data_IF_271841466348
#
_entry.id   IF_271841466348
#
_cell.length_a   1.000
_cell.length_b   1.000
_cell.length_c   1.000
_cell.angle_alpha   90.00
_cell.angle_beta   90.00
_cell.angle_gamma   90.00
#
_symmetry.space_group_name_H-M   'P 1'
#
loop_
_entity.id
_entity.type
_entity.pdbx_description
1 polymer ?
#
# COMPACT_ATOMS: atom_id res chain seq x y z
N UNK A 1 -10.57 -28.59 -2.94
CA UNK A 1 -9.67 -27.61 -2.03
C UNK A 1 -10.52 -26.49 -1.89
N UNK A 2 -10.41 -26.05 -0.55
CA UNK A 2 -11.27 -24.84 0.06
C UNK A 2 -10.40 -23.61 -0.21
N UNK A 3 -10.85 -22.34 -0.75
CA UNK A 3 -10.10 -21.42 -0.66
C UNK A 3 -10.04 -20.51 0.85
N UNK A 4 -10.28 -21.54 1.69
CA UNK A 4 -9.69 -20.80 3.06
C UNK A 4 -8.15 -20.87 3.38
N UNK A 5 -6.98 -20.88 2.39
CA UNK A 5 -5.86 -20.04 2.62
C UNK A 5 -6.12 -18.64 2.72
N UNK A 6 -6.99 -18.03 1.78
CA UNK A 6 -7.42 -16.85 1.10
C UNK A 6 -8.28 -15.97 2.25
N UNK A 7 -8.69 -16.50 3.25
CA UNK A 7 -10.25 -16.39 3.93
C UNK A 7 -9.10 -15.20 4.89
N UNK A 8 -9.38 -14.29 5.48
CA UNK A 8 -9.22 -13.43 6.24
C UNK A 8 -10.22 -12.98 7.45
N UNK A 9 -10.57 -14.12 8.18
CA UNK A 9 -11.59 -14.03 8.88
C UNK A 9 -11.24 -13.88 10.02
N UNK A 10 -11.70 -13.26 11.16
CA UNK A 10 -11.12 -12.64 12.44
C UNK A 10 -9.61 -11.93 12.26
N UNK A 11 -8.85 -11.82 10.77
CA UNK A 11 -8.17 -10.91 10.97
C UNK A 11 -8.46 -9.73 11.05
N UNK A 12 -7.42 -8.62 11.54
CA UNK A 12 -7.86 -7.00 11.03
C UNK A 12 -6.80 -6.47 10.49
N UNK A 13 -7.02 -5.69 9.25
CA UNK A 13 -6.39 -4.90 8.43
C UNK A 13 -6.14 -3.44 8.26
N UNK A 14 -4.92 -2.91 9.10
CA UNK A 14 -4.68 -1.72 8.67
C UNK A 14 -4.07 -1.25 7.40
N UNK A 15 -5.23 -0.09 6.97
CA UNK A 15 -4.44 0.27 5.32
C UNK A 15 -4.39 1.65 5.66
N UNK A 16 -3.14 2.46 4.97
CA UNK A 16 -2.54 3.67 5.53
C UNK A 16 -2.68 4.48 4.21
N UNK A 17 -3.53 5.82 4.23
CA UNK A 17 -3.86 7.03 2.82
C UNK A 17 -5.02 5.91 2.58
N UNK A 18 -6.53 5.17 2.92
CA UNK A 18 -7.00 4.59 2.68
C UNK A 18 -8.81 5.43 2.41
N UNK A 19 -8.83 6.63 2.39
CA UNK A 19 -9.57 7.31 2.37
C UNK A 19 -10.21 7.43 0.65
N UNK A 20 -9.42 6.61 -0.28
CA UNK A 20 -9.75 7.16 -1.85
C UNK A 20 -8.86 6.31 -2.48
N UNK A 21 -8.86 6.04 -3.35
CA UNK A 21 -8.30 5.14 -4.79
C UNK A 21 -7.52 3.95 -4.33
N UNK A 22 -6.15 3.67 -4.56
CA UNK A 22 -6.09 2.13 -4.32
C UNK A 22 -6.08 1.93 -2.99
N UNK A 23 -5.74 2.57 -1.92
CA UNK A 23 -5.82 2.34 -0.33
C UNK A 23 -7.55 1.82 -0.20
N UNK A 24 -8.10 2.61 -0.58
CA UNK A 24 -9.84 2.15 -0.49
C UNK A 24 -10.27 1.41 -1.59
N UNK A 25 -9.46 0.59 -2.46
CA UNK A 25 -10.29 -0.49 -2.86
C UNK A 25 -9.63 -1.54 -2.33
N UNK A 26 -8.45 -1.48 -1.87
CA UNK A 26 -7.57 -2.31 -0.59
C UNK A 26 -8.03 -2.94 -0.23
N UNK A 27 -8.90 -1.89 1.16
CA UNK A 27 -9.20 -2.10 2.31
C UNK A 27 -10.83 -2.43 1.71
N UNK A 28 -11.43 -1.76 0.63
CA UNK A 28 -13.00 -2.82 0.52
C UNK A 28 -12.69 -4.70 0.16
N UNK A 29 -11.65 -4.88 -0.45
CA UNK A 29 -11.59 -5.89 -0.96
C UNK A 29 -10.82 -6.61 0.02
N UNK A 30 -10.06 -6.45 0.84
CA UNK A 30 -9.69 -6.91 2.52
C UNK A 30 -10.74 -7.42 3.22
N UNK A 31 -11.75 -6.50 3.20
CA UNK A 31 -13.20 -6.83 4.16
C UNK A 31 -13.76 -7.83 3.21
N UNK A 32 -14.07 -7.99 2.11
CA UNK A 32 -14.47 -8.76 1.25
C UNK A 32 -14.01 -10.51 1.45
N UNK A 33 -13.03 -10.63 1.82
CA UNK A 33 -11.93 -11.38 1.87
C UNK A 33 -12.28 -12.08 3.70
N UNK A 34 -13.28 -11.08 4.71
CA UNK A 34 -13.66 -11.43 5.82
C UNK A 34 -12.71 -10.37 6.50
N UNK A 35 -11.66 -9.61 6.89
CA UNK A 35 -11.12 -8.79 7.34
C UNK A 35 -12.02 -7.39 8.10
N UNK A 36 -11.73 -7.36 9.14
CA UNK A 36 -12.33 -6.24 9.99
C UNK A 36 -11.31 -5.04 9.33
N UNK A 37 -11.56 -4.02 8.68
CA UNK A 37 -10.69 -3.28 8.07
C UNK A 37 -10.70 -1.82 9.13
N UNK A 38 -9.37 -1.44 9.09
CA UNK A 38 -8.39 0.10 9.71
C UNK A 38 -8.39 1.17 9.34
N UNK A 39 -9.10 2.15 8.51
CA UNK A 39 -9.03 2.87 7.43
C UNK A 39 -7.79 3.95 8.00
N UNK A 40 -7.18 4.61 7.61
CA UNK A 40 -6.19 5.41 8.25
C UNK A 40 -6.16 6.52 6.78
N UNK A 41 -5.91 7.94 7.67
CA UNK A 41 -5.33 9.28 6.51
C UNK A 41 -5.23 10.22 7.16
N UNK A 42 -5.25 11.40 7.02
CA UNK A 42 -5.27 12.88 7.26
C UNK A 42 -6.68 13.35 7.82
N UNK A 43 -7.41 13.69 6.61
CA UNK A 43 -8.19 14.18 6.24
C UNK A 43 -9.62 12.92 6.59
N UNK A 44 -9.56 13.73 7.94
CA UNK A 44 -10.96 13.01 9.17
C UNK A 44 -12.35 12.80 8.30
N UNK A 45 -13.07 13.83 7.48
CA UNK A 45 -14.67 13.64 6.70
C UNK A 45 -14.42 13.19 5.76
N UNK A 46 -12.56 12.57 4.76
CA UNK A 46 -12.80 11.68 4.04
C UNK A 46 -12.78 10.20 4.39
N UNK A 47 -12.11 9.85 5.43
CA UNK A 47 -12.09 8.49 6.34
C UNK A 47 -13.85 8.38 6.88
N UNK A 48 -14.45 9.18 7.18
CA UNK A 48 -15.48 9.17 8.04
C UNK A 48 -16.72 8.59 6.19
N UNK A 49 -16.61 9.32 5.37
CA UNK A 49 -17.38 9.08 4.08
C UNK A 49 -16.85 7.32 3.63
N UNK A 50 -15.60 7.35 3.78
CA UNK A 50 -14.90 6.58 2.94
C UNK A 50 -15.57 5.13 3.89
N UNK A 51 -15.51 5.02 5.57
CA UNK A 51 -15.65 4.69 6.54
C UNK A 51 -17.26 3.53 6.57
N UNK A 52 -18.19 5.11 6.41
CA UNK A 52 -19.45 4.80 5.98
C UNK A 52 -20.05 3.77 4.62
N UNK A 53 -19.35 4.20 4.04
CA UNK A 53 -19.68 3.28 2.46
C UNK A 53 -19.22 2.19 2.77
N UNK A 54 -18.48 1.42 2.92
CA UNK A 54 -18.00 0.45 3.21
C UNK A 54 -18.83 -0.75 4.34
N UNK A 55 -19.19 0.48 4.97
CA UNK A 55 -20.59 -0.58 6.46
C UNK A 55 -21.53 -0.11 5.65
N UNK A 56 -22.14 0.67 4.63
CA UNK A 56 -23.34 0.00 4.19
C UNK A 56 -23.03 -1.12 2.94
N UNK A 57 -21.87 -1.42 2.93
CA UNK A 57 -21.67 -2.65 1.97
C UNK A 57 -20.97 -4.07 3.25
N UNK A 58 -21.70 -3.60 4.64
CA UNK A 58 -21.57 -5.03 5.43
C UNK A 58 -20.66 -4.89 6.28
N UNK A 59 -19.23 -4.42 5.87
CA UNK A 59 -17.74 -4.38 6.41
C UNK A 59 -17.65 -3.88 7.64
N UNK A 60 -16.76 -4.38 8.57
CA UNK A 60 -16.52 -4.29 9.98
C UNK A 60 -15.13 -2.82 9.78
N UNK A 61 -15.60 -2.29 10.09
CA UNK A 61 -14.95 -0.54 9.96
C UNK A 61 -14.48 0.10 10.90
N UNK A 62 -13.02 0.61 11.50
CA UNK A 62 -12.50 1.31 12.18
C UNK A 62 -12.01 2.65 11.32
N UNK A 63 -11.95 3.77 12.05
CA UNK A 63 -10.95 4.53 11.42
C UNK A 63 -10.02 5.32 12.01
N UNK A 64 -8.69 5.07 11.96
CA UNK A 64 -7.03 5.77 12.80
C UNK A 64 -6.60 6.97 12.11
N UNK A 65 -7.33 8.00 12.36
CA UNK A 65 -6.66 9.26 11.82
C UNK A 65 -5.60 9.55 12.28
N UNK A 66 -4.34 9.74 11.78
CA UNK A 66 -3.15 10.09 12.01
C UNK A 66 -2.34 10.70 10.61
N UNK A 67 -1.28 11.29 10.70
CA UNK A 67 -0.35 11.40 9.99
C UNK A 67 0.70 11.08 9.53
N UNK A 68 1.17 10.16 8.35
CA UNK A 68 1.87 8.97 8.52
C UNK A 68 3.61 9.40 8.54
N UNK A 69 3.70 10.60 8.38
CA UNK A 69 4.75 11.68 8.35
C UNK A 69 4.98 11.76 9.76
N UNK A 70 4.47 11.77 10.61
CA UNK A 70 4.52 11.80 12.65
C UNK A 70 4.73 10.59 12.68
N UNK A 71 5.92 10.29 13.69
CA UNK A 71 6.24 8.75 13.87
C UNK A 71 5.43 8.99 15.09
N UNK A 72 5.62 10.17 15.59
CA UNK A 72 5.28 9.56 17.26
C UNK A 72 3.55 9.55 16.99
N UNK A 73 2.97 10.74 16.63
CA UNK A 73 1.43 10.24 16.52
C UNK A 73 0.96 8.85 15.84
N UNK A 74 1.74 8.26 14.74
CA UNK A 74 1.38 7.26 13.94
C UNK A 74 1.94 6.16 15.03
N UNK A 75 3.37 6.05 15.78
CA UNK A 75 3.15 5.15 16.57
C UNK A 75 2.51 5.08 18.18
N UNK A 76 1.99 6.13 18.65
CA UNK A 76 1.08 6.14 19.49
C UNK A 76 -0.48 6.09 19.44
N UNK A 77 -0.75 6.22 17.81
CA UNK A 77 -2.30 5.89 17.54
C UNK A 77 -2.35 4.27 17.08
N UNK A 78 -1.21 3.43 16.94
CA UNK A 78 -1.16 2.08 16.79
C UNK A 78 -1.14 1.60 18.27
N UNK A 79 -0.37 1.91 19.20
CA UNK A 79 -0.37 1.36 20.24
C UNK A 79 -1.56 1.68 21.34
N UNK A 80 -1.99 2.60 21.21
CA UNK A 80 -3.09 2.79 21.41
C UNK A 80 -4.60 2.27 21.14
N UNK A 81 -4.60 1.74 19.45
CA UNK A 81 -5.47 0.78 18.69
C UNK A 81 -5.40 -0.39 18.92
N UNK A 82 -4.22 -0.92 19.58
CA UNK A 82 -3.78 -2.47 19.63
C UNK A 82 -4.53 -2.45 21.48
N UNK A 83 -4.02 -1.56 22.10
CA UNK A 83 -4.32 -2.08 23.51
C UNK A 83 -5.78 -1.77 23.52
N UNK A 84 -6.58 -1.05 23.03
CA UNK A 84 -8.16 -0.65 23.26
C UNK A 84 -8.85 -1.24 22.47
N UNK A 85 -8.43 -1.81 20.71
CA UNK A 85 -9.54 -2.32 20.04
C UNK A 85 -9.03 -3.57 19.66
N UNK A 86 -8.13 -3.93 19.79
CA UNK A 86 -7.31 -5.21 19.34
C UNK A 86 -6.38 -5.31 18.23
N UNK A 87 -6.14 -6.94 18.01
CA UNK A 87 -4.47 -6.82 17.31
C UNK A 87 -4.98 -5.99 15.88
N UNK A 88 -3.41 -5.55 15.23
CA UNK A 88 -3.63 -5.03 13.91
C UNK A 88 -2.73 -6.56 13.36
N UNK A 89 -3.12 -7.13 12.88
CA UNK A 89 -2.48 -8.73 12.24
C UNK A 89 -2.19 -8.69 10.53
N UNK A 90 -2.62 -7.15 9.85
CA UNK A 90 -2.24 -7.16 8.53
C UNK A 90 -1.81 -5.25 8.49
N UNK A 91 -0.40 -5.12 8.20
CA UNK A 91 -0.45 -3.64 7.70
C UNK A 91 -0.24 -3.57 6.25
N UNK A 92 -0.88 -2.70 5.38
CA UNK A 92 -0.64 -2.16 4.22
C UNK A 92 -0.41 -0.61 3.77
N UNK A 93 0.93 -0.70 4.02
CA UNK A 93 1.96 0.85 3.67
C UNK A 93 1.58 1.48 1.97
N UNK A 94 -0.05 1.86 2.06
CA UNK A 94 -0.15 2.09 0.95
C UNK A 94 -0.02 3.72 0.76
N UNK A 95 -0.20 5.48 1.93
CA UNK A 95 -0.18 6.28 1.64
C UNK A 95 1.38 6.43 0.93
N UNK A 96 1.24 7.78 0.10
CA UNK A 96 1.54 8.24 -0.85
C UNK A 96 1.43 9.26 -1.44
N UNK A 97 2.57 10.32 -2.57
CA UNK A 97 2.74 11.18 -2.97
C UNK A 97 3.19 11.06 -4.13
N UNK A 98 2.78 11.66 -5.29
CA UNK A 98 3.74 12.33 -6.08
C UNK A 98 4.08 13.62 -6.58
N UNK A 99 5.02 14.16 -7.16
CA UNK A 99 5.40 15.59 -7.64
C UNK A 99 6.28 15.23 -9.14
N UNK A 100 5.62 15.94 -9.84
CA UNK A 100 6.29 16.14 -11.21
C UNK A 100 6.62 16.91 -11.73
N UNK A 101 7.86 17.19 -12.13
CA UNK A 101 8.60 18.43 -12.68
C UNK A 101 10.18 17.92 -13.19
N UNK A 102 10.74 18.64 -14.30
CA UNK A 102 12.17 18.08 -14.64
C UNK A 102 12.86 18.25 -13.56
N UNK A 103 14.20 17.32 -13.66
CA UNK A 103 15.39 17.13 -13.23
C UNK A 103 15.55 18.26 -12.67
N UNK A 104 16.14 18.98 -13.18
CA UNK A 104 16.71 20.09 -13.04
C UNK A 104 15.95 21.39 -12.69
N UNK A 105 15.09 21.50 -12.81
CA UNK A 105 13.65 22.26 -11.70
C UNK A 105 13.28 21.34 -10.54
N UNK A 106 13.37 20.62 -10.17
CA UNK A 106 12.57 19.93 -9.21
C UNK A 106 13.04 20.29 -7.49
N UNK A 107 12.25 20.80 -6.92
CA UNK A 107 12.25 21.56 -5.79
C UNK A 107 12.74 20.59 -4.63
N UNK A 108 13.93 21.24 -3.62
CA UNK A 108 14.05 20.19 -3.19
C UNK A 108 13.06 19.95 -1.72
N UNK A 109 12.24 21.22 -1.68
CA UNK A 109 11.24 20.59 -0.39
C UNK A 109 10.36 19.95 -0.64
N UNK A 110 10.07 19.45 -2.36
CA UNK A 110 9.25 18.45 -2.49
C UNK A 110 10.18 17.11 -2.66
N UNK A 111 10.95 17.59 -2.87
CA UNK A 111 12.47 15.88 -2.86
C UNK A 111 12.19 15.56 -1.34
N UNK A 112 12.31 16.66 -0.74
CA UNK A 112 12.22 16.01 1.57
C UNK A 112 10.95 15.00 1.57
N UNK A 113 9.55 16.31 0.92
CA UNK A 113 8.61 15.74 1.58
C UNK A 113 8.09 13.93 0.69
N UNK A 114 8.69 14.07 -0.49
CA UNK A 114 8.91 12.42 -1.33
C UNK A 114 9.10 11.82 -0.28
N UNK A 115 10.45 11.78 0.28
CA UNK A 115 11.62 10.93 1.28
C UNK A 115 10.76 10.53 2.67
N UNK A 116 9.72 11.57 3.02
CA UNK A 116 9.49 11.55 4.17
C UNK A 116 7.97 10.78 3.55
N UNK A 117 7.12 11.16 2.80
CA UNK A 117 5.91 10.64 3.19
C UNK A 117 5.94 8.86 2.41
N UNK A 118 7.11 9.00 1.19
CA UNK A 118 6.73 7.45 0.32
C UNK A 118 7.94 6.80 1.12
N UNK A 119 9.01 6.80 2.21
CA UNK A 119 9.61 5.93 2.51
C UNK A 119 9.48 5.83 4.02
N UNK A 120 10.06 7.27 4.75
CA UNK A 120 9.98 6.99 5.92
C UNK A 120 9.01 6.77 6.22
N UNK A 121 7.72 7.00 6.03
CA UNK A 121 6.31 6.78 6.75
C UNK A 121 6.06 4.86 6.95
N UNK A 122 6.69 4.66 5.76
CA UNK A 122 6.78 3.19 5.51
C UNK A 122 7.66 1.98 6.43
N UNK A 123 8.65 2.85 6.54
CA UNK A 123 9.15 2.73 7.63
C UNK A 123 8.66 2.32 9.66
N UNK A 124 8.41 3.70 9.74
CA UNK A 124 7.35 4.24 10.98
C UNK A 124 6.77 3.37 11.64
N UNK A 125 5.58 3.28 10.51
CA UNK A 125 4.00 2.53 10.67
C UNK A 125 4.73 1.09 10.23
N UNK A 126 5.71 0.71 9.72
CA UNK A 126 5.95 -0.65 9.72
C UNK A 126 6.48 -1.19 10.86
N UNK A 127 7.65 -0.37 12.00
CA UNK A 127 7.75 -0.43 12.91
C UNK A 127 6.93 -0.59 14.00
N UNK A 128 6.16 0.61 13.78
CA UNK A 128 5.07 0.49 15.03
C UNK A 128 4.22 -0.90 14.84
N UNK A 129 3.43 -1.57 14.36
CA UNK A 129 2.85 -2.17 13.63
C UNK A 129 4.07 -3.47 14.16
N UNK A 130 5.09 -3.75 13.88
CA UNK A 130 6.00 -4.94 13.89
C UNK A 130 5.85 -5.63 15.37
N UNK A 131 6.56 -3.94 16.01
CA UNK A 131 6.37 -4.33 17.53
C UNK A 131 5.32 -5.10 18.66
N UNK A 132 4.20 -4.86 17.55
CA UNK A 132 2.79 -6.12 18.52
C UNK A 132 3.21 -7.31 17.73
N UNK A 133 3.47 -7.29 16.14
CA UNK A 133 2.98 -8.31 15.71
C UNK A 133 4.21 -9.56 16.19
N UNK A 134 5.43 -9.00 16.04
CA UNK A 134 6.49 -9.77 16.66
C UNK A 134 6.11 -10.83 18.31
N UNK A 135 5.50 -9.37 18.82
CA UNK A 135 5.28 -10.16 20.48
C UNK A 135 4.07 -11.49 20.11
N UNK A 136 3.34 -11.11 19.30
CA UNK A 136 2.30 -12.17 19.01
C UNK A 136 2.71 -13.35 17.94
N UNK A 137 4.43 -13.43 17.12
CA UNK A 137 4.47 -14.26 16.26
C UNK A 137 4.09 -14.09 15.19
N UNK A 138 3.58 -13.10 14.76
CA UNK A 138 2.41 -13.44 13.55
C UNK A 138 2.47 -12.01 13.32
N UNK A 139 2.05 -11.92 11.49
CA UNK A 139 1.85 -10.79 11.46
C UNK A 139 2.21 -10.57 9.35
N UNK A 140 0.95 -9.46 9.21
CA UNK A 140 1.89 -9.85 7.27
C UNK A 140 1.62 -7.85 7.25
N UNK A 141 2.98 -7.83 6.50
CA UNK A 141 3.00 -6.40 6.19
C UNK A 141 3.15 -6.60 4.76
N UNK A 142 2.32 -5.74 4.10
CA UNK A 142 2.35 -5.34 2.68
C UNK A 142 3.12 -3.90 1.99
N UNK A 143 3.89 -3.58 1.75
CA UNK A 143 4.19 -2.23 0.94
C UNK A 143 3.82 -1.96 -0.52
N UNK A 144 3.34 -0.69 -0.52
CA UNK A 144 2.90 -0.38 -1.97
C UNK A 144 4.23 0.29 -2.87
N UNK A 145 4.63 -0.54 -3.90
CA UNK A 145 5.95 -0.38 -4.16
C UNK A 145 4.95 0.41 -5.30
N UNK A 146 6.07 0.17 -6.67
CA UNK A 146 5.61 0.62 -8.49
C UNK A 146 6.11 -0.05 -9.03
N UNK A 147 5.89 -0.50 -10.56
CA UNK A 147 6.58 -1.03 -12.06
C UNK A 147 7.86 0.46 -11.17
N UNK A 148 7.57 1.51 -10.93
CA UNK A 148 8.90 2.45 -10.83
C UNK A 148 9.93 2.05 -10.17
N UNK A 149 10.23 0.77 -9.08
CA UNK A 149 10.61 0.29 -8.18
C UNK A 149 11.74 -0.46 -9.45
N UNK A 150 11.71 -0.86 -10.14
CA UNK A 150 12.20 -1.66 -11.36
C UNK A 150 12.44 -0.61 -12.70
N UNK A 151 11.25 0.43 -13.20
CA UNK A 151 11.76 1.04 -14.16
C UNK A 151 11.60 2.73 -14.06
N UNK A 152 12.22 3.39 -14.85
CA UNK A 152 11.94 4.94 -15.07
C UNK A 152 11.20 5.62 -16.15
N UNK A 153 10.92 6.99 -15.99
CA UNK A 153 10.40 7.70 -17.15
C UNK A 153 10.57 8.90 -16.78
N UNK A 154 11.18 10.10 -17.51
CA UNK A 154 11.25 11.46 -16.97
C UNK A 154 10.22 11.65 -16.52
N UNK A 155 10.46 13.13 -15.82
CA UNK A 155 9.69 13.87 -14.66
C UNK A 155 9.63 13.27 -13.42
N UNK A 156 10.10 12.20 -13.27
CA UNK A 156 9.64 11.56 -11.67
C UNK A 156 10.55 10.96 -11.45
N UNK A 157 12.05 11.03 -11.24
CA UNK A 157 13.22 10.90 -10.66
C UNK A 157 12.96 10.51 -9.37
N UNK A 158 12.81 11.60 -8.91
CA UNK A 158 12.77 11.55 -6.92
C UNK A 158 11.40 10.18 -6.56
N UNK A 159 9.94 10.11 -7.47
CA UNK A 159 9.79 9.25 -7.25
C UNK A 159 10.10 7.76 -7.43
N UNK A 160 10.77 7.39 -8.47
CA UNK A 160 11.39 6.11 -8.79
C UNK A 160 12.38 5.78 -7.98
N UNK A 161 13.35 7.06 -7.27
CA UNK A 161 14.34 6.72 -6.26
C UNK A 161 13.43 6.42 -4.96
N UNK A 162 12.39 7.16 -4.32
CA UNK A 162 11.82 6.46 -3.28
C UNK A 162 10.87 5.38 -3.67
N UNK A 163 10.51 4.29 -4.61
CA UNK A 163 9.53 3.30 -4.98
C UNK A 163 10.91 2.49 -5.11
N UNK A 164 12.12 2.39 -5.78
CA UNK A 164 13.08 1.59 -5.45
C UNK A 164 13.63 1.13 -3.80
N UNK A 165 13.44 2.22 -2.70
CA UNK A 165 13.94 2.57 -1.80
C UNK A 165 13.12 1.46 -0.78
N UNK A 166 11.84 2.01 -1.16
CA UNK A 166 10.85 0.48 -0.23
C UNK A 166 10.84 -0.44 -0.77
N UNK A 167 10.94 -0.80 -1.88
CA UNK A 167 11.32 -2.21 -2.86
C UNK A 167 12.86 -2.84 -1.86
N UNK A 168 13.89 -1.75 -1.50
CA UNK A 168 14.72 -2.42 -0.64
C UNK A 168 14.31 -2.93 0.71
N UNK A 169 13.89 -1.87 1.33
CA UNK A 169 13.07 -2.01 2.54
C UNK A 169 12.23 -3.29 2.73
N UNK A 170 11.49 -3.63 1.92
CA UNK A 170 10.48 -4.43 2.29
C UNK A 170 11.54 -6.01 2.32
N UNK A 171 12.54 -5.73 1.51
CA UNK A 171 13.50 -7.28 2.00
C UNK A 171 14.42 -7.03 2.93
N UNK A 172 14.82 -5.82 3.61
CA UNK A 172 15.74 -5.49 4.43
C UNK A 172 14.50 -5.86 5.72
N UNK A 173 13.49 -5.32 5.79
CA UNK A 173 12.31 -5.67 7.07
C UNK A 173 11.73 -7.34 6.74
N UNK A 174 11.68 -7.83 5.87
CA UNK A 174 11.35 -9.40 5.80
C UNK A 174 12.41 -10.09 6.27
N UNK A 175 13.65 -9.84 6.24
CA UNK A 175 15.22 -10.40 6.72
C UNK A 175 15.12 -10.48 8.01
N UNK A 176 14.84 -9.10 8.58
CA UNK A 176 14.93 -9.01 10.31
C UNK A 176 13.55 -9.73 11.16
N UNK A 177 12.66 -9.58 10.17
CA UNK A 177 11.24 -9.96 11.22
C UNK A 177 10.56 -11.08 10.66
N UNK A 178 11.50 -12.17 9.61
CA UNK A 178 10.98 -13.42 9.57
C UNK A 178 11.33 -14.51 10.42
N UNK A 179 11.98 -14.58 11.21
CA UNK A 179 12.49 -15.11 12.53
C UNK A 179 11.25 -15.14 13.63
N UNK A 180 10.92 -13.91 13.68
CA UNK A 180 9.80 -13.59 14.23
C UNK A 180 7.82 -13.93 13.91
N UNK A 181 8.11 -14.64 12.83
CA UNK A 181 6.92 -15.28 12.12
C UNK A 181 5.73 -14.54 11.45
N UNK A 182 6.93 -12.81 10.51
CA UNK A 182 6.33 -12.12 10.15
C UNK A 182 6.90 -12.21 8.54
N UNK A 183 5.30 -12.22 7.71
CA UNK A 183 5.95 -12.11 5.92
C UNK A 183 5.74 -10.36 5.89
N UNK A 184 6.41 -10.05 5.03
CA UNK A 184 6.80 -8.30 4.73
C UNK A 184 7.22 -8.54 3.28
N UNK A 185 6.53 -8.50 2.26
CA UNK A 185 6.14 -8.64 0.98
C UNK A 185 5.61 -6.76 -0.01
N UNK A 186 6.53 -6.71 -1.03
CA UNK A 186 6.11 -6.04 -1.83
C UNK A 186 4.64 -6.18 -2.70
N UNK A 187 3.51 -4.65 -3.42
CA UNK A 187 2.88 -4.68 -3.98
C UNK A 187 3.25 -3.86 -4.89
N UNK A 188 3.56 -4.13 -5.76
CA UNK A 188 3.82 -2.97 -7.23
C UNK A 188 2.61 -3.14 -8.64
N UNK A 189 2.17 -2.03 -8.32
CA UNK A 189 1.49 -1.46 -9.24
C UNK A 189 1.94 -0.78 -10.47
N UNK A 190 1.62 -0.95 -11.86
CA UNK A 190 1.41 -0.34 -13.12
C UNK A 190 1.12 0.70 -12.85
N UNK A 191 -0.08 1.25 -13.97
CA UNK A 191 -0.61 2.45 -14.49
C UNK A 191 -1.84 2.09 -13.96
N UNK A 192 -2.30 2.70 -13.05
CA UNK A 192 -4.00 2.32 -12.67
C UNK A 192 -4.98 3.84 -12.63
N UNK A 193 -5.99 3.42 -12.96
CA UNK A 193 -6.99 4.83 -13.05
C UNK A 193 -7.19 5.19 -11.77
N UNK A 194 -6.78 6.05 -11.05
CA UNK A 194 -6.85 6.59 -9.84
C UNK A 194 -6.98 8.18 -9.64
N UNK A 195 -7.24 8.97 -8.63
CA UNK A 195 -7.52 10.25 -8.16
C UNK A 195 -5.87 10.67 -8.68
N UNK A 196 -5.22 10.10 -7.96
CA UNK A 196 -3.35 10.61 -8.29
C UNK A 196 -3.26 10.57 -9.74
N UNK A 197 -3.83 9.84 -10.63
CA UNK A 197 -3.39 9.88 -11.90
C UNK A 197 -4.41 10.53 -13.00
N UNK A 198 -5.11 11.03 -12.48
CA UNK A 198 -6.24 11.38 -13.46
C UNK A 198 -5.76 12.66 -14.17
N UNK A 199 -4.68 13.49 -14.10
CA UNK A 199 -4.09 14.02 -14.84
C UNK A 199 -3.50 13.28 -16.40
N UNK A 200 -2.98 12.27 -16.10
CA UNK A 200 -2.35 11.44 -17.16
C UNK A 200 -3.40 10.56 -17.55
N UNK A 201 -4.67 10.05 -16.91
CA UNK A 201 -5.75 9.43 -17.51
C UNK A 201 -6.54 10.54 -18.10
N UNK A 202 -6.77 11.78 -18.56
CA UNK A 202 -7.19 12.79 -19.54
C UNK A 202 -6.64 13.48 -20.41
N UNK A 203 -4.98 12.82 -20.70
CA UNK A 203 -4.07 13.09 -21.42
C UNK A 203 -4.28 12.33 -22.59
N UNK A 204 -4.41 12.04 -23.52
CA UNK A 204 -4.56 11.29 -24.72
C UNK A 204 -3.52 10.59 -24.97
N UNK A 205 -2.62 11.40 -25.31
CA UNK A 205 -1.17 11.53 -25.55
C UNK A 205 -0.59 10.26 -25.07
N UNK A 206 -0.29 10.74 -23.75
CA UNK A 206 0.11 9.62 -22.34
C UNK A 206 -0.79 8.41 -22.47
N UNK A 207 -1.94 8.61 -22.82
CA UNK A 207 -3.36 7.39 -22.66
C UNK A 207 -2.58 6.25 -23.89
N UNK A 208 -2.57 6.84 -25.10
CA UNK A 208 -2.08 6.23 -26.34
C UNK A 208 -0.59 6.05 -25.81
N UNK A 209 0.24 6.25 -25.36
CA UNK A 209 2.01 5.75 -24.79
C UNK A 209 1.67 4.44 -23.98
N UNK A 210 0.54 4.92 -22.84
CA UNK A 210 0.60 3.33 -22.16
C UNK A 210 0.12 2.56 -22.74
N UNK A 211 -0.77 2.42 -23.56
CA UNK A 211 -1.50 1.12 -23.90
C UNK A 211 -0.41 0.68 -25.66
N UNK A 212 -0.18 1.40 -25.80
CA UNK A 212 1.32 1.03 -26.62
C UNK A 212 2.54 0.07 -25.68
N UNK A 213 3.05 0.83 -24.73
CA UNK A 213 3.72 0.31 -23.94
C UNK A 213 3.51 -0.80 -23.15
N UNK A 214 2.32 -1.11 -22.75
CA UNK A 214 1.66 -2.24 -21.41
C UNK A 214 1.11 -3.38 -22.70
N UNK A 215 1.68 -4.31 -22.66
CA UNK A 215 1.42 -5.45 -23.27
C UNK A 215 -0.41 -6.06 -23.31
N UNK A 216 -0.87 -5.81 -21.70
CA UNK A 216 -2.55 -5.74 -21.44
C UNK A 216 -3.26 -4.70 -21.99
N UNK A 217 -2.66 -3.32 -23.27
CA UNK A 217 -2.83 -2.36 -23.79
C UNK A 217 -3.97 -1.32 -23.45
N UNK A 218 -3.65 -1.58 -21.87
CA UNK A 218 -4.75 -0.40 -21.39
C UNK A 218 -4.67 -0.01 -19.92
N UNK A 219 -4.72 0.96 -19.18
CA UNK A 219 -4.72 1.17 -17.87
C UNK A 219 -5.40 0.10 -17.07
N UNK A 220 -4.99 -0.31 -15.78
CA UNK A 220 -5.44 -1.06 -14.92
C UNK A 220 -6.51 -0.52 -13.98
N UNK A 221 -7.52 -1.50 -13.70
CA UNK A 221 -8.37 -0.77 -12.56
C UNK A 221 -7.94 -1.17 -11.37
N UNK A 222 -8.57 -0.36 -10.60
CA UNK A 222 -7.85 -0.11 -8.82
C UNK A 222 -8.70 -1.78 -8.38
N UNK A 223 -9.72 -2.52 -8.44
CA UNK A 223 -10.07 -4.01 -8.55
C UNK A 223 -9.14 -4.75 -8.43
N UNK A 224 -8.06 -4.69 -9.95
CA UNK A 224 -7.34 -5.70 -10.53
C UNK A 224 -6.29 -5.68 -9.10
N UNK A 225 -5.98 -4.88 -8.62
CA UNK A 225 -4.88 -4.99 -7.77
C UNK A 225 -5.16 -6.20 -5.79
N UNK A 226 -6.62 -6.25 -6.07
CA UNK A 226 -7.49 -6.51 -4.74
C UNK A 226 -6.87 -8.12 -4.25
N UNK A 227 -6.79 -9.22 -5.98
CA UNK A 227 -6.50 -10.29 -5.44
C UNK A 227 -4.99 -10.54 -5.44
N UNK A 228 -3.86 -9.45 -4.98
CA UNK A 228 -2.82 -9.78 -5.18
C UNK A 228 -2.79 -9.66 -3.51
N UNK A 229 -3.15 -8.33 -2.86
CA UNK A 229 -3.16 -7.65 -1.99
C UNK A 229 -3.80 -8.79 -0.70
N UNK A 230 -4.66 -9.48 -1.44
CA UNK A 230 -5.55 -10.76 -0.75
C UNK A 230 -4.42 -11.70 -0.27
N UNK A 231 -3.60 -11.78 -1.27
CA UNK A 231 -2.77 -13.15 -1.24
C UNK A 231 -1.44 -13.02 -0.52
N UNK A 232 -1.21 -11.96 -0.43
CA UNK A 232 -0.14 -10.83 0.21
C UNK A 232 -0.33 -11.42 1.90
N UNK A 233 -1.70 -10.82 2.51
CA UNK A 233 -1.75 -10.73 3.52
C UNK A 233 -2.53 -11.92 3.79
N UNK A 234 -2.90 -13.07 3.37
CA UNK A 234 -3.25 -13.80 4.04
C UNK A 234 -2.35 -15.64 4.15
N UNK A 235 -2.80 -16.70 4.66
CA UNK A 235 -2.17 -17.71 4.53
C UNK A 235 -1.57 -18.34 3.53
N UNK A 236 -2.19 -18.38 2.19
CA UNK A 236 -1.51 -18.59 1.09
C UNK A 236 -0.37 -17.89 0.58
N UNK A 237 0.13 -16.75 1.53
CA UNK A 237 1.71 -16.56 1.38
C UNK A 237 2.66 -16.48 2.60
N UNK A 238 2.48 -17.91 3.19
CA UNK A 238 3.03 -17.95 4.70
C UNK A 238 4.79 -18.36 4.36
N UNK A 239 4.83 -18.59 3.02
CA UNK A 239 5.58 -18.92 2.76
C UNK A 239 6.66 -17.99 1.44
N UNK A 240 6.04 -16.65 1.20
CA UNK A 240 6.42 -15.67 0.29
C UNK A 240 6.88 -14.84 1.26
N UNK A 241 8.37 -14.33 1.49
CA UNK A 241 8.76 -13.33 2.27
C UNK A 241 9.49 -12.34 1.28
N UNK A 242 9.48 -11.12 1.89
CA UNK A 242 10.74 -9.94 0.69
C UNK A 242 10.37 -10.21 -0.57
N UNK A 243 9.19 -10.71 -1.51
CA UNK A 243 9.21 -10.48 -2.78
C UNK A 243 8.79 -9.24 -3.32
N UNK A 244 8.51 -8.58 -4.35
CA UNK A 244 8.09 -7.57 -4.81
C UNK A 244 6.91 -8.15 -6.03
N UNK A 245 5.99 -8.35 -5.57
CA UNK A 245 4.61 -8.65 -6.92
C UNK A 245 4.26 -7.49 -7.81
N UNK A 246 4.69 -7.72 -9.07
CA UNK A 246 3.90 -6.65 -9.84
C UNK A 246 2.89 -7.12 -10.37
N UNK A 247 1.43 -6.18 -10.44
CA UNK A 247 0.70 -6.31 -10.96
C UNK A 247 0.22 -4.82 -11.65
N UNK A 248 0.76 -4.80 -13.31
CA UNK A 248 1.20 -4.44 -14.09
C UNK A 248 0.87 -4.21 -15.85
N UNK A 249 -0.04 -5.35 -15.89
CA UNK A 249 0.05 -5.54 -17.43
C UNK A 249 0.93 -6.22 -18.23
N UNK A 250 2.12 -6.39 -17.65
CA UNK A 250 3.09 -6.96 -18.35
C UNK A 250 4.02 -5.82 -18.58
N UNK A 251 3.80 -4.57 -18.14
CA UNK A 251 4.72 -3.27 -18.55
C UNK A 251 6.30 -3.71 -17.81
N UNK A 252 6.43 -4.57 -16.74
CA UNK A 252 7.74 -4.77 -16.54
C UNK A 252 8.40 -5.87 -17.21
N UNK A 253 7.58 -6.17 -17.94
CA UNK A 253 7.87 -8.31 -19.08
C UNK A 253 8.93 -8.05 -19.81
N UNK A 254 8.35 -6.90 -20.38
CA UNK A 254 8.28 -6.37 -22.24
C UNK A 254 9.48 -5.33 -22.05
N UNK A 255 10.06 -5.12 -23.14
CA UNK A 255 11.08 -4.19 -23.63
C UNK A 255 10.31 -3.04 -24.18
#
# INVERSE_FOLDING_TARGET
MSLELFDLSGRRALVTGSGQGIGLALARGLAAAGAAVVLNGRDRAKLDAAAEGLRAEGADVATLPFDVTDHEAARAAVDRFEAEAGAIDVLVNNAGMQHRTPLEHFPADAFERLLQTNVASVFHVGQACARHMIGRGRGRIVNICSVQSALARPGIAPYTATKGAVANLTKGMATDWAPHGLQVNGLAPGYFETPLNQALVDDPDFTAWLAKRTPAGRWGRVEELVGACIFLASDAASFVNGTVLYVDGGITASL
#
